data_IF_626357974011
#
_entry.id   IF_626357974011
#
_cell.length_a   1.000
_cell.length_b   1.000
_cell.length_c   1.000
_cell.angle_alpha   90.00
_cell.angle_beta   90.00
_cell.angle_gamma   90.00
#
_symmetry.space_group_name_H-M   'P 1'
#
loop_
_entity.id
_entity.type
_entity.pdbx_description
1 polymer ?
#
# COMPACT_ATOMS: atom_id res chain seq x y z
N UNK A 1 -16.29 10.16 -17.50
CA UNK A 1 -14.61 10.63 -16.93
C UNK A 1 -14.01 9.97 -16.09
N UNK A 2 -14.35 9.45 -15.15
CA UNK A 2 -12.84 8.38 -14.28
C UNK A 2 -12.78 7.45 -14.83
N UNK A 3 -14.01 6.40 -15.51
CA UNK A 3 -13.57 5.48 -16.58
C UNK A 3 -13.04 5.29 -17.19
N UNK A 4 -13.16 6.70 -18.40
CA UNK A 4 -12.20 7.27 -19.20
C UNK A 4 -10.97 7.25 -18.63
N UNK A 5 -10.66 7.94 -17.66
CA UNK A 5 -8.91 8.35 -17.12
C UNK A 5 -8.45 6.54 -16.76
N UNK A 6 -9.30 5.46 -16.41
CA UNK A 6 -8.82 4.92 -16.13
C UNK A 6 -8.47 3.71 -17.79
N UNK A 7 -9.10 3.89 -18.36
CA UNK A 7 -8.92 3.06 -19.39
C UNK A 7 -7.90 3.76 -20.05
N UNK A 8 -7.86 4.57 -20.20
CA UNK A 8 -6.24 6.20 -21.02
C UNK A 8 -4.73 5.14 -19.80
N UNK A 9 -5.20 5.32 -18.62
CA UNK A 9 -4.06 5.35 -17.95
C UNK A 9 -3.63 3.43 -18.25
N UNK A 10 -4.80 2.17 -18.23
CA UNK A 10 -4.39 1.00 -18.40
C UNK A 10 -3.69 1.02 -19.59
N UNK A 11 -4.30 1.39 -20.82
CA UNK A 11 -4.05 1.85 -22.53
C UNK A 11 -2.40 2.27 -22.36
N UNK A 12 -2.11 3.08 -21.46
CA UNK A 12 -0.66 4.13 -21.26
C UNK A 12 0.19 2.93 -20.73
N UNK A 13 -0.01 1.93 -19.68
CA UNK A 13 0.74 1.18 -19.40
C UNK A 13 0.81 -0.15 -19.90
N UNK A 14 -0.34 -0.57 -20.97
CA UNK A 14 0.05 -1.62 -21.87
C UNK A 14 0.78 -1.30 -23.21
N UNK A 15 0.69 -0.05 -23.43
CA UNK A 15 1.28 0.29 -24.71
C UNK A 15 2.75 0.48 -24.04
N UNK A 16 3.66 0.79 -22.89
CA UNK A 16 4.46 0.59 -22.12
C UNK A 16 5.61 -0.31 -22.64
N UNK A 17 4.49 -1.59 -21.70
CA UNK A 17 5.20 -2.45 -21.61
C UNK A 17 5.22 -3.35 -22.94
N UNK A 18 4.20 -3.17 -23.97
CA UNK A 18 4.71 -3.25 -25.48
C UNK A 18 6.09 -3.02 -26.13
N UNK A 19 6.35 -1.16 -25.45
CA UNK A 19 7.17 -0.54 -26.43
C UNK A 19 8.53 -1.08 -25.34
N UNK A 20 8.90 -1.79 -24.46
CA UNK A 20 9.96 -1.71 -24.17
C UNK A 20 10.48 -3.17 -24.68
N UNK A 21 11.51 -2.92 -24.84
CA UNK A 21 12.88 -4.06 -25.51
C UNK A 21 13.18 -5.56 -24.82
N UNK A 22 12.84 -5.49 -23.46
CA UNK A 22 13.00 -6.62 -22.58
C UNK A 22 11.94 -6.05 -21.56
N UNK A 23 11.97 -7.28 -20.78
CA UNK A 23 11.11 -6.82 -19.79
C UNK A 23 12.19 -6.95 -18.55
N UNK A 24 11.65 -5.62 -17.22
CA UNK A 24 12.19 -5.73 -16.61
C UNK A 24 13.32 -7.00 -15.83
N UNK A 25 14.36 -6.96 -15.12
CA UNK A 25 15.48 -8.11 -14.69
C UNK A 25 14.52 -8.43 -13.68
N UNK A 26 13.84 -8.25 -12.36
CA UNK A 26 13.27 -8.51 -11.85
C UNK A 26 12.50 -10.07 -12.36
N UNK A 27 11.89 -9.97 -13.57
CA UNK A 27 10.80 -10.57 -13.88
C UNK A 27 12.24 -11.68 -14.65
N UNK A 28 12.94 -11.41 -15.10
CA UNK A 28 13.78 -12.50 -15.43
C UNK A 28 14.32 -13.28 -14.23
N UNK A 29 14.73 -12.84 -13.65
CA UNK A 29 14.93 -13.70 -12.33
C UNK A 29 13.57 -14.07 -11.84
N UNK A 30 12.50 -14.20 -11.90
CA UNK A 30 11.49 -14.54 -11.06
C UNK A 30 10.72 -15.69 -12.58
N UNK A 31 11.15 -15.79 -13.39
CA UNK A 31 11.09 -16.44 -14.62
C UNK A 31 9.49 -16.08 -14.91
N UNK A 32 8.84 -15.20 -14.17
CA UNK A 32 7.52 -14.58 -14.93
C UNK A 32 7.71 -14.03 -16.38
N UNK A 33 6.49 -13.46 -16.74
CA UNK A 33 5.67 -12.63 -17.56
C UNK A 33 5.16 -11.71 -17.56
N UNK A 34 5.43 -10.43 -17.65
CA UNK A 34 4.25 -9.20 -17.08
C UNK A 34 2.98 -9.36 -17.67
N UNK A 35 2.03 -9.19 -17.26
CA UNK A 35 0.49 -9.92 -17.61
C UNK A 35 0.13 -7.82 -18.14
N UNK A 36 -0.52 -7.94 -19.43
CA UNK A 36 -1.30 -6.41 -19.57
C UNK A 36 -2.31 -6.41 -18.32
N UNK A 37 -2.22 -4.88 -18.15
CA UNK A 37 -3.16 -4.42 -16.98
C UNK A 37 -4.68 -4.41 -17.73
N UNK A 38 -5.91 -4.60 -16.39
CA UNK A 38 -7.12 -3.98 -16.88
C UNK A 38 -7.27 -2.97 -16.17
N UNK A 39 -8.17 -2.54 -16.50
CA UNK A 39 -8.85 -1.13 -15.64
C UNK A 39 -8.83 -1.56 -14.05
N UNK A 40 -9.55 -2.55 -13.88
CA UNK A 40 -9.57 -2.90 -12.26
C UNK A 40 -8.35 -2.87 -12.03
N UNK A 41 -7.15 -3.48 -12.24
CA UNK A 41 -6.22 -3.25 -11.75
C UNK A 41 -5.19 -2.10 -10.61
N UNK A 42 -5.78 -0.86 -11.90
CA UNK A 42 -5.37 0.02 -10.87
C UNK A 42 -6.05 0.79 -9.83
N UNK A 43 -7.08 -0.34 -9.59
CA UNK A 43 -8.25 -0.01 -8.41
C UNK A 43 -7.89 -0.63 -7.43
N UNK A 44 -7.31 -2.05 -7.79
CA UNK A 44 -6.75 -2.72 -7.00
C UNK A 44 -5.32 -2.69 -5.94
N UNK A 45 -4.57 -1.87 -6.81
CA UNK A 45 -3.41 -1.58 -6.16
C UNK A 45 -3.95 0.22 -5.15
N UNK A 46 -4.38 0.71 -5.54
CA UNK A 46 -5.07 1.76 -4.66
C UNK A 46 -5.68 1.35 -3.34
N UNK A 47 -6.46 -0.22 -3.59
CA UNK A 47 -6.97 -1.06 -2.09
C UNK A 47 -5.83 -1.01 -1.58
N UNK A 48 -4.70 -2.25 -1.98
CA UNK A 48 -3.70 -2.52 -1.49
C UNK A 48 -2.99 -1.73 -0.95
N UNK A 49 -2.66 -0.57 -1.27
CA UNK A 49 -1.71 0.51 -0.89
C UNK A 49 -2.59 0.95 0.90
N UNK A 50 -3.95 0.63 0.59
CA UNK A 50 -4.69 1.04 1.71
C UNK A 50 -4.37 -0.23 3.03
N UNK A 51 -4.93 -1.50 2.42
CA UNK A 51 -4.77 -2.20 3.48
C UNK A 51 -3.26 -2.41 4.34
N UNK A 52 -2.23 -1.81 3.50
CA UNK A 52 -0.96 -1.89 4.00
C UNK A 52 -0.46 -1.03 4.67
N UNK A 53 -1.10 0.32 4.67
CA UNK A 53 -1.18 1.79 5.23
C UNK A 53 -1.53 2.15 6.56
N UNK A 54 -2.93 1.27 5.76
CA UNK A 54 -3.83 1.87 7.06
C UNK A 54 -4.08 0.73 8.46
N UNK A 55 -3.27 1.07 9.64
CA UNK A 55 -3.13 0.21 11.11
C UNK A 55 -4.23 0.62 12.04
N UNK A 56 -5.67 0.54 11.15
CA UNK A 56 -6.91 1.00 12.41
C UNK A 56 -6.75 -0.21 13.76
N UNK A 57 -6.30 0.39 15.05
CA UNK A 57 -6.59 -0.21 16.26
C UNK A 57 -5.62 -0.94 16.60
N UNK A 58 -4.17 -0.85 15.69
CA UNK A 58 -2.99 -1.83 16.36
C UNK A 58 -2.12 -0.53 17.37
N UNK A 59 -2.48 1.21 16.72
CA UNK A 59 -1.48 1.90 18.11
C UNK A 59 -1.92 1.81 18.97
N UNK A 60 -3.55 1.58 19.40
CA UNK A 60 -4.50 1.86 20.66
C UNK A 60 -3.88 0.37 21.66
N UNK A 61 -3.81 -0.91 20.67
CA UNK A 61 -3.83 -1.96 21.41
C UNK A 61 -2.42 -2.13 21.60
N UNK A 62 -1.44 -2.17 20.98
CA UNK A 62 0.06 -1.85 21.41
C UNK A 62 0.19 -1.04 22.95
N UNK A 63 -0.37 0.15 22.54
CA UNK A 63 -0.43 1.63 24.12
C UNK A 63 -1.09 0.71 25.49
N UNK A 64 -2.55 -0.11 25.20
CA UNK A 64 -3.20 -0.19 26.21
C UNK A 64 -2.29 -1.82 26.73
N UNK A 65 -1.46 -2.52 25.76
CA UNK A 65 -1.00 -3.40 26.02
C UNK A 65 0.59 -3.07 27.34
N UNK A 66 1.28 -1.72 26.44
CA UNK A 66 2.18 -1.51 27.17
C UNK A 66 1.91 -0.47 28.48
N UNK A 67 0.85 -0.06 28.77
CA UNK A 67 0.28 0.32 29.88
C UNK A 67 0.06 0.01 30.72
N UNK A 68 -0.74 -1.48 29.95
CA UNK A 68 -1.09 -2.57 31.41
C UNK A 68 -0.22 -3.43 32.10
N UNK A 69 0.76 -3.77 31.02
CA UNK A 69 2.54 -4.34 31.75
C UNK A 69 3.46 -2.83 32.70
N UNK A 70 3.78 -1.72 31.61
CA UNK A 70 4.85 -1.12 32.09
C UNK A 70 3.94 0.19 33.10
N UNK A 71 2.77 0.59 32.87
CA UNK A 71 2.23 1.51 33.49
C UNK A 71 1.91 2.78 32.66
N UNK A 72 1.10 4.04 33.14
CA UNK A 72 0.96 4.85 32.82
C UNK A 72 2.51 5.89 31.81
N UNK A 73 3.38 5.61 32.93
CA UNK A 73 4.12 6.32 32.69
C UNK A 73 5.13 6.35 30.95
N UNK A 74 5.83 4.71 31.31
CA UNK A 74 5.91 3.86 30.45
C UNK A 74 5.30 4.45 29.31
N UNK A 75 3.79 3.73 29.05
CA UNK A 75 3.49 3.96 27.82
C UNK A 75 3.04 5.12 27.06
N UNK A 76 2.87 6.42 28.14
CA UNK A 76 3.58 7.90 27.18
C UNK A 76 4.97 8.10 26.76
N UNK A 77 6.09 7.27 27.64
CA UNK A 77 7.32 7.22 27.12
C UNK A 77 7.40 6.88 25.50
N UNK A 78 7.23 5.41 25.38
CA UNK A 78 7.29 4.84 24.34
C UNK A 78 6.14 5.08 23.37
N UNK A 79 5.07 5.91 23.18
CA UNK A 79 4.14 5.91 22.55
C UNK A 79 3.81 7.28 22.40
N UNK A 80 4.20 8.68 22.06
CA UNK A 80 4.20 9.72 22.73
C UNK A 80 3.28 10.53 21.65
N UNK A 81 2.17 11.22 22.03
CA UNK A 81 1.20 12.32 21.34
C UNK A 81 1.51 12.36 20.08
N UNK A 82 0.62 12.04 18.88
CA UNK A 82 0.66 11.86 17.57
C UNK A 82 0.06 13.29 17.13
N UNK A 83 -0.88 13.34 17.86
CA UNK A 83 -2.12 14.04 17.28
C UNK A 83 -2.91 14.82 18.77
N UNK A 84 -3.87 15.85 18.85
CA UNK A 84 -4.46 16.99 19.61
C UNK A 84 -5.52 15.94 20.45
N UNK A 85 -5.83 14.53 19.55
CA UNK A 85 -7.13 14.17 19.80
C UNK A 85 -6.57 12.83 20.86
N UNK A 86 -5.20 12.56 20.44
CA UNK A 86 -4.99 11.10 21.42
C UNK A 86 -4.85 11.18 23.17
#
# INVERSE_FOLDING_TARGET
DQRALLRRYTEGVNAGLAALGSKPWEYHFLRATPRPWSEADSLLVGYALTLDLQSPGEHERNYATVRNILGEQAARFFAPLSGPDD
#
